data_IF_711532056510
#
_entry.id   IF_711532056510
#
_cell.length_a   1.000
_cell.length_b   1.000
_cell.length_c   1.000
_cell.angle_alpha   90.00
_cell.angle_beta   90.00
_cell.angle_gamma   90.00
#
_symmetry.space_group_name_H-M   'P 1'
#
loop_
_entity.id
_entity.type
_entity.pdbx_description
1 polymer ?
#
# COMPACT_ATOMS: atom_id res chain seq x y z
N UNK A 1 3.22 -4.52 -2.43
CA UNK A 1 2.61 -4.77 -1.19
C UNK A 1 1.32 -3.95 -1.23
N UNK A 2 1.04 -2.67 -1.60
CA UNK A 2 0.22 -1.26 -1.63
C UNK A 2 -1.41 -2.11 -2.46
N UNK A 3 -1.35 -2.14 -3.01
CA UNK A 3 -2.45 -3.05 -3.51
C UNK A 3 -3.37 -4.11 -2.84
N UNK A 4 -2.48 -4.86 -2.28
CA UNK A 4 -2.99 -6.20 -1.65
C UNK A 4 -3.18 -5.09 0.11
N UNK A 5 -3.17 -4.17 0.31
CA UNK A 5 -3.32 -3.60 1.22
C UNK A 5 -4.80 -2.98 1.44
N UNK A 6 -4.63 -2.15 0.25
CA UNK A 6 -6.26 -1.46 -0.49
C UNK A 6 -6.93 -2.19 -0.35
N UNK A 7 -6.78 -3.93 -1.49
CA UNK A 7 -7.94 -5.32 -1.21
C UNK A 7 -8.26 -5.84 -0.10
N UNK A 8 -6.97 -5.73 0.92
CA UNK A 8 -7.52 -6.27 2.34
C UNK A 8 -8.78 -5.16 2.63
N UNK A 9 -8.20 -3.97 2.72
CA UNK A 9 -9.31 -2.84 3.24
C UNK A 9 -10.47 -3.15 2.79
N UNK A 10 -10.48 -2.99 1.29
CA UNK A 10 -11.93 -2.72 0.71
C UNK A 10 -12.73 -3.85 0.76
N UNK A 11 -11.86 -5.25 1.10
CA UNK A 11 -12.77 -6.60 1.25
C UNK A 11 -13.49 -6.45 3.05
N UNK A 12 -13.22 -5.79 3.68
CA UNK A 12 -13.44 -5.12 5.18
C UNK A 12 -12.58 -5.81 5.96
N UNK A 13 -11.61 -6.35 5.77
CA UNK A 13 -10.79 -6.64 6.72
C UNK A 13 -9.63 -5.61 7.38
N UNK A 14 -9.87 -5.10 8.26
CA UNK A 14 -9.40 -4.31 8.78
C UNK A 14 -8.50 -4.57 10.47
N UNK A 15 -7.79 -5.59 10.58
CA UNK A 15 -7.69 -6.54 11.82
C UNK A 15 -6.71 -7.20 11.66
N UNK A 16 -6.64 -7.92 10.34
CA UNK A 16 -5.63 -9.28 10.61
C UNK A 16 -3.91 -8.84 10.10
N UNK A 17 -3.18 -9.59 10.65
CA UNK A 17 -1.71 -9.65 10.84
C UNK A 17 -1.00 -9.35 9.40
N UNK A 18 -1.66 -9.73 8.15
CA UNK A 18 -1.43 -9.58 6.64
C UNK A 18 -1.75 -8.09 6.41
N UNK A 19 -2.96 -7.30 7.07
CA UNK A 19 -2.60 -5.67 6.64
C UNK A 19 -1.99 -5.58 7.87
N UNK A 20 -1.27 -5.75 9.26
CA UNK A 20 -0.63 -4.82 9.95
C UNK A 20 0.74 -5.08 9.67
N UNK A 21 1.43 -6.38 9.16
CA UNK A 21 2.79 -6.68 8.77
C UNK A 21 2.82 -5.92 7.06
N UNK A 22 1.45 -5.55 6.33
CA UNK A 22 2.05 -4.67 4.99
C UNK A 22 1.74 -3.27 5.39
N UNK A 23 1.50 -2.64 6.82
CA UNK A 23 1.72 -1.38 6.97
C UNK A 23 2.90 -1.13 7.34
N UNK A 24 3.43 -2.06 8.41
CA UNK A 24 4.61 -1.89 9.16
C UNK A 24 5.81 -1.95 8.21
N UNK A 25 6.08 -2.97 7.04
CA UNK A 25 6.73 -2.81 5.69
C UNK A 25 6.86 -1.82 5.11
N UNK A 26 5.65 -0.82 4.83
CA UNK A 26 5.63 0.26 3.92
C UNK A 26 6.12 1.14 4.88
N UNK A 27 5.66 1.44 6.25
CA UNK A 27 6.80 2.72 6.94
C UNK A 27 8.63 1.86 7.50
N UNK A 28 8.91 0.55 7.88
CA UNK A 28 10.07 0.30 7.79
C UNK A 28 10.77 0.99 6.39
N UNK A 29 10.35 0.43 5.37
CA UNK A 29 10.99 0.28 3.81
C UNK A 29 10.79 2.00 3.26
N UNK A 30 10.64 3.08 3.98
CA UNK A 30 10.02 4.12 3.57
C UNK A 30 11.30 4.87 3.52
N UNK A 31 12.18 5.73 2.60
CA UNK A 31 13.34 6.25 2.75
C UNK A 31 13.13 7.37 2.98
N UNK A 32 14.27 7.98 3.51
CA UNK A 32 14.43 9.61 4.00
C UNK A 32 13.49 10.87 3.18
N UNK A 33 13.72 10.78 2.38
CA UNK A 33 12.72 11.73 1.34
C UNK A 33 11.08 11.41 1.23
N UNK A 34 11.03 10.15 1.66
CA UNK A 34 9.16 9.92 1.60
C UNK A 34 9.28 8.72 0.33
N UNK A 35 10.12 8.68 -0.36
CA UNK A 35 9.67 7.49 -1.52
C UNK A 35 10.07 6.06 -0.83
N UNK A 36 9.72 5.47 -2.19
CA UNK A 36 9.88 3.76 -1.78
C UNK A 36 10.77 3.33 -3.00
N UNK A 37 11.75 2.44 -2.72
CA UNK A 37 12.54 1.84 -3.89
C UNK A 37 11.61 0.81 -4.31
N UNK A 38 11.78 0.48 -5.96
CA UNK A 38 11.02 -0.40 -6.59
C UNK A 38 11.72 -0.90 -7.15
N UNK A 39 12.62 -1.99 -7.37
CA UNK A 39 13.46 -2.43 -8.35
C UNK A 39 12.87 -3.14 -9.88
N UNK A 40 11.66 -3.99 -9.56
CA UNK A 40 10.86 -4.49 -10.56
C UNK A 40 9.66 -4.12 -11.37
N UNK A 41 9.90 -4.40 -12.12
CA UNK A 41 8.49 -3.47 -13.07
C UNK A 41 7.42 -4.15 -12.43
N UNK A 42 6.31 -3.43 -12.27
CA UNK A 42 5.00 -3.70 -11.50
C UNK A 42 4.13 -3.37 -12.72
N UNK A 43 4.25 -2.39 -14.08
CA UNK A 43 3.56 -2.43 -14.67
C UNK A 43 3.73 -3.68 -16.06
N UNK A 44 2.31 -3.95 -17.01
CA UNK A 44 2.46 -5.01 -17.58
C UNK A 44 1.88 -4.35 -19.37
N UNK A 45 2.41 -4.31 -20.12
CA UNK A 45 2.35 -4.00 -21.43
C UNK A 45 1.73 -4.94 -22.43
N UNK A 46 2.58 -6.16 -22.69
CA UNK A 46 2.27 -7.01 -23.09
C UNK A 46 2.75 -8.81 -22.13
N UNK A 47 1.64 -9.33 -22.05
CA UNK A 47 1.75 -10.03 -20.99
C UNK A 47 2.55 -11.29 -21.54
N UNK A 48 3.87 -11.41 -20.72
CA UNK A 48 5.00 -12.48 -20.98
C UNK A 48 6.01 -11.56 -21.39
N UNK A 49 5.81 -10.76 -22.73
CA UNK A 49 7.08 -9.84 -23.33
C UNK A 49 7.23 -8.50 -23.57
N UNK A 50 6.08 -7.64 -22.72
CA UNK A 50 6.58 -6.53 -22.51
C UNK A 50 6.34 -5.99 -20.77
N UNK A 51 7.11 -5.07 -20.22
CA UNK A 51 6.65 -4.67 -18.67
C UNK A 51 7.20 -3.28 -18.82
N UNK A 52 6.20 -3.17 -18.29
CA UNK A 52 6.22 -0.86 -17.91
C UNK A 52 7.02 -0.97 -16.69
N UNK A 53 7.67 0.03 -16.45
CA UNK A 53 8.20 0.49 -15.19
C UNK A 53 7.41 2.33 -15.02
N UNK A 54 6.44 1.82 -14.63
CA UNK A 54 5.45 2.75 -13.95
C UNK A 54 6.27 4.18 -12.56
N UNK A 55 6.97 4.43 -12.94
CA UNK A 55 8.10 5.68 -12.07
C UNK A 55 7.39 6.09 -10.45
N UNK A 56 6.25 6.55 -10.72
CA UNK A 56 5.25 7.27 -10.18
C UNK A 56 4.58 5.79 -9.22
N UNK A 57 4.31 5.06 -9.32
CA UNK A 57 3.75 3.94 -8.72
C UNK A 57 4.62 3.92 -7.14
N UNK A 58 5.78 3.83 -6.78
CA UNK A 58 6.29 3.88 -5.82
C UNK A 58 6.05 4.38 -4.79
N UNK A 59 5.51 5.89 -5.32
CA UNK A 59 5.35 7.31 -3.98
C UNK A 59 3.95 6.91 -3.98
N UNK A 60 2.75 6.91 -5.05
CA UNK A 60 1.03 7.13 -5.09
C UNK A 60 0.38 6.08 -4.32
N UNK A 61 1.02 5.04 -4.75
CA UNK A 61 0.29 3.73 -3.66
C UNK A 61 -0.03 3.45 -2.58
N UNK A 62 1.54 3.30 -2.16
CA UNK A 62 1.94 3.41 -0.22
C UNK A 62 1.54 4.60 0.37
N UNK A 63 1.48 5.54 -0.60
CA UNK A 63 0.70 6.93 -0.03
C UNK A 63 -1.14 6.53 0.61
N UNK A 64 -0.79 6.61 -0.83
CA UNK A 64 -2.78 5.93 -0.94
C UNK A 64 -3.13 4.50 0.32
N UNK A 65 -2.66 3.45 0.10
CA UNK A 65 -2.63 2.55 1.18
C UNK A 65 -2.51 3.02 2.58
N UNK A 66 -1.38 3.73 3.12
CA UNK A 66 -1.59 3.96 4.54
C UNK A 66 -2.00 5.40 4.38
N UNK A 67 -2.91 6.36 3.93
CA UNK A 67 -4.17 7.39 4.05
C UNK A 67 -5.04 7.07 4.51
N UNK A 68 -5.45 5.33 3.46
CA UNK A 68 -6.69 4.70 3.80
C UNK A 68 -6.84 4.00 5.41
N UNK A 69 -5.87 3.26 5.49
CA UNK A 69 -5.30 2.46 6.25
C UNK A 69 -5.63 4.04 7.72
N UNK A 70 -5.15 4.93 7.81
CA UNK A 70 -5.48 5.96 8.68
C UNK A 70 -7.11 5.82 9.35
N UNK A 71 -7.27 6.55 7.73
CA UNK A 71 -9.23 6.86 7.92
C UNK A 71 -9.57 5.35 8.72
N UNK A 72 -9.26 4.45 8.26
CA UNK A 72 -10.33 3.58 8.96
C UNK A 72 -10.18 3.22 10.26
N UNK A 73 -8.75 3.34 10.62
CA UNK A 73 -8.19 3.45 12.37
C UNK A 73 -8.76 4.70 13.28
N UNK A 74 -8.89 5.58 12.28
CA UNK A 74 -9.24 7.06 12.80
C UNK A 74 -11.37 6.85 13.25
N UNK A 75 -11.87 6.03 11.81
CA UNK A 75 -13.64 6.17 12.27
C UNK A 75 -14.07 5.16 13.37
N UNK A 76 -12.98 4.54 13.46
CA UNK A 76 -12.99 3.01 14.33
C UNK A 76 -12.64 3.58 15.65
N UNK A 77 -12.22 4.43 16.25
CA UNK A 77 -11.46 5.19 17.46
C UNK A 77 -12.99 6.10 17.52
N UNK A 78 -13.52 6.92 16.85
CA UNK A 78 -14.92 7.31 17.16
C UNK A 78 -15.85 6.85 17.72
N UNK A 79 -16.16 5.51 16.91
CA UNK A 79 -17.44 4.74 17.00
C UNK A 79 -17.17 4.17 18.29
N UNK A 80 -15.92 3.79 19.16
CA UNK A 80 -15.62 3.72 20.40
C UNK A 80 -15.61 4.35 21.38
N UNK A 81 -15.62 5.93 21.34
CA UNK A 81 -16.14 6.73 21.81
C UNK A 81 -17.44 7.18 22.64
#
# INVERSE_FOLDING_TARGET
>A
TAWAISGLLAGGDTTSRSLHHGIEYLLETQRADGSWNEDLSTGTGFPRVFYLTYHLYRLYFPLLALSDFAKVKTSRSTERA
#
